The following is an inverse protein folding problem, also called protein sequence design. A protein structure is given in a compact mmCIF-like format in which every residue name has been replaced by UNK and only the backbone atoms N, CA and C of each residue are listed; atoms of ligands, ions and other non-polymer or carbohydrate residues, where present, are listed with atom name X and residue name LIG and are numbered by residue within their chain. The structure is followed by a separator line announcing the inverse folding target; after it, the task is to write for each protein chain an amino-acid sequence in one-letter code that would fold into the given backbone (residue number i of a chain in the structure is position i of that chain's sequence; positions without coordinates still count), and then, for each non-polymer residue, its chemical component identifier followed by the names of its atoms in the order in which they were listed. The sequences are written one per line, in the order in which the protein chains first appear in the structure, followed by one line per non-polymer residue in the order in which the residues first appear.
data_IF_639215196643
#
_entry.id   IF_639215196643
#
_cell.length_a   1.000
_cell.length_b   1.000
_cell.length_c   1.000
_cell.angle_alpha   90.00
_cell.angle_beta   90.00
_cell.angle_gamma   90.00
#
_symmetry.space_group_name_H-M   'P 1'
#
loop_
_entity.id
_entity.type
_entity.pdbx_description
1 polymer ?
#
# COMPACT_ATOMS: atom_id res chain seq x y z
N UNK A 1 -19.26 12.91 -11.13
CA UNK A 1 -18.02 11.02 -11.75
C UNK A 1 -19.45 10.44 -12.01
N UNK A 2 -18.87 9.87 -13.43
CA UNK A 2 -19.19 8.53 -13.89
C UNK A 2 -18.69 7.45 -13.38
N UNK A 3 -19.44 6.14 -13.48
CA UNK A 3 -19.14 4.96 -13.07
C UNK A 3 -17.53 4.93 -12.91
N UNK A 4 -16.59 5.03 -14.24
CA UNK A 4 -15.56 4.53 -15.30
C UNK A 4 -14.48 5.70 -14.47
N UNK A 5 -15.08 6.81 -14.08
CA UNK A 5 -14.22 7.75 -13.21
C UNK A 5 -13.66 7.23 -11.67
N UNK A 6 -15.12 7.33 -11.67
CA UNK A 6 -14.88 6.28 -9.94
C UNK A 6 -14.07 4.80 -9.67
N UNK A 7 -14.21 4.20 -10.63
CA UNK A 7 -13.89 2.53 -10.75
C UNK A 7 -12.21 2.74 -10.98
N UNK A 8 -12.06 3.90 -11.56
CA UNK A 8 -10.16 4.57 -12.20
C UNK A 8 -9.95 5.03 -10.93
N UNK A 9 -10.27 5.58 -10.39
CA UNK A 9 -10.06 6.21 -8.75
C UNK A 9 -9.63 5.36 -7.99
N UNK A 10 -10.99 4.01 -7.79
CA UNK A 10 -10.94 2.89 -6.66
C UNK A 10 -9.86 2.13 -6.64
N UNK A 11 -9.12 2.15 -7.98
CA UNK A 11 -8.01 1.01 -8.21
C UNK A 11 -6.96 0.75 -6.56
N UNK A 12 -7.15 -0.45 -6.26
CA UNK A 12 -5.86 -0.43 -5.22
C UNK A 12 -4.77 -0.95 -6.04
N UNK A 13 -3.70 -0.34 -5.34
CA UNK A 13 -1.87 -0.13 -6.13
C UNK A 13 -1.67 -1.71 -5.59
N UNK A 14 -1.40 -1.91 -6.51
CA UNK A 14 -0.48 -3.58 -7.56
C UNK A 14 0.45 -3.02 -7.04
N UNK A 15 0.95 -3.49 -5.94
CA UNK A 15 2.84 -3.26 -5.97
C UNK A 15 3.35 -4.92 -6.12
N UNK A 16 4.09 -5.24 -6.90
CA UNK A 16 4.99 -6.28 -6.94
C UNK A 16 6.57 -6.13 -7.22
N UNK A 17 7.21 -7.34 -7.19
CA UNK A 17 8.44 -6.67 -7.91
C UNK A 17 8.40 -6.76 -9.48
N UNK A 18 8.93 -5.57 -9.80
CA UNK A 18 9.37 -5.50 -10.83
C UNK A 18 10.07 -6.23 -11.65
N UNK A 19 9.89 -6.18 -12.91
CA UNK A 19 10.31 -7.79 -14.14
C UNK A 19 10.52 -7.27 -15.20
N UNK A 20 10.60 -5.58 -15.62
CA UNK A 20 11.07 -5.15 -16.80
C UNK A 20 11.38 -3.81 -16.14
N UNK A 21 11.98 -3.13 -16.99
CA UNK A 21 12.97 -1.62 -16.63
C UNK A 21 11.67 -0.68 -16.57
N UNK A 22 10.66 -0.42 -17.14
CA UNK A 22 9.26 0.11 -17.13
C UNK A 22 8.62 0.08 -15.44
N UNK A 23 8.67 -1.32 -15.28
CA UNK A 23 7.71 -1.87 -14.09
C UNK A 23 9.39 -1.58 -12.80
N UNK A 24 10.08 -1.29 -12.86
CA UNK A 24 11.47 -0.63 -12.00
C UNK A 24 11.22 0.65 -11.97
N UNK A 25 10.69 2.09 -12.93
CA UNK A 25 10.59 3.01 -13.15
C UNK A 25 9.14 3.53 -12.73
N UNK A 26 8.27 2.35 -12.47
CA UNK A 26 6.86 2.35 -11.30
C UNK A 26 7.26 2.11 -10.33
N UNK A 27 8.15 1.09 -9.70
CA UNK A 27 8.43 0.50 -8.82
C UNK A 27 9.18 2.07 -7.64
N UNK A 28 10.01 2.95 -8.49
CA UNK A 28 10.68 4.13 -7.86
C UNK A 28 9.66 5.30 -7.47
N UNK A 29 8.91 5.21 -8.62
CA UNK A 29 7.72 6.11 -8.38
C UNK A 29 7.08 6.08 -6.96
N UNK A 30 6.20 4.30 -6.93
CA UNK A 30 5.69 4.31 -5.86
C UNK A 30 6.35 4.64 -4.49
N UNK A 31 7.93 4.26 -4.93
CA UNK A 31 8.71 4.38 -3.13
C UNK A 31 8.29 6.14 -3.23
N UNK A 32 8.80 6.91 -4.03
CA UNK A 32 8.61 8.06 -4.03
C UNK A 32 7.80 8.68 -3.20
N UNK A 33 6.41 8.17 -3.50
CA UNK A 33 4.85 8.46 -3.43
C UNK A 33 4.67 7.98 -1.52
N UNK A 34 5.61 6.82 -1.58
CA UNK A 34 5.38 6.08 -0.32
C UNK A 34 5.65 6.64 1.09
N UNK A 35 7.02 7.15 0.23
CA UNK A 35 8.32 7.47 1.59
C UNK A 35 8.03 9.29 1.36
N UNK A 36 7.61 9.50 0.61
CA UNK A 36 7.70 11.43 0.43
C UNK A 36 9.39 12.03 -0.02
N UNK A 37 9.91 11.37 -0.38
CA UNK A 37 11.22 11.14 -1.27
C UNK A 37 10.93 11.90 -2.40
N UNK A 38 11.94 12.34 -3.07
CA UNK A 38 12.48 13.30 -4.84
C UNK A 38 12.31 11.83 -5.45
N UNK A 39 11.45 11.69 -6.15
CA UNK A 39 11.71 10.48 -7.40
C UNK A 39 12.84 10.49 -8.12
N UNK A 40 13.05 11.98 -8.75
CA UNK A 40 14.49 12.06 -9.36
C UNK A 40 15.86 11.81 -8.65
N UNK A 41 15.92 12.05 -7.18
CA UNK A 41 16.83 11.80 -6.54
C UNK A 41 17.23 10.32 -6.28
N UNK A 42 16.03 8.94 -6.49
CA UNK A 42 15.94 7.80 -6.28
C UNK A 42 16.46 7.27 -7.77
N UNK A 43 16.13 7.68 -8.77
CA UNK A 43 16.09 7.33 -10.30
C UNK A 43 17.39 8.30 -10.31
N UNK A 44 17.82 9.52 -9.84
CA UNK A 44 19.85 9.48 -10.15
C UNK A 44 20.58 8.27 -9.27
N UNK A 45 20.42 8.01 -8.35
CA UNK A 45 21.13 6.62 -7.63
C UNK A 45 20.68 5.55 -7.88
N UNK A 46 19.80 4.93 -8.63
CA UNK A 46 19.76 4.06 -9.13
C UNK A 46 20.24 4.04 -10.78
N UNK A 47 20.35 5.09 -11.43
CA UNK A 47 21.23 5.39 -12.66
C UNK A 47 22.69 5.07 -12.59
N UNK A 48 22.89 5.42 -11.60
CA UNK A 48 24.46 4.93 -11.04
C UNK A 48 24.58 3.94 -10.93
N UNK A 49 24.23 2.49 -10.28
CA UNK A 49 24.28 1.53 -9.70
C UNK A 49 23.76 0.90 -11.43
N UNK A 50 22.82 1.10 -12.04
CA UNK A 50 22.85 0.17 -13.00
C UNK A 50 23.50 0.74 -14.43
N UNK A 51 24.52 1.77 -14.30
CA UNK A 51 25.48 1.89 -15.27
C UNK A 51 27.04 0.90 -14.75
N UNK A 52 27.05 0.83 -13.68
CA UNK A 52 28.22 0.28 -12.87
C UNK A 52 28.03 -1.30 -13.24
N UNK A 53 26.50 -1.76 -13.29
CA UNK A 53 26.51 -3.18 -13.25
C UNK A 53 26.82 -3.42 -15.38
N UNK A 54 26.18 -2.34 -16.27
CA UNK A 54 26.43 -1.99 -17.43
C UNK A 54 28.15 -2.61 -17.69
N UNK A 55 29.01 -2.14 -17.00
CA UNK A 55 30.00 -1.67 -17.53
C UNK A 55 31.07 -3.10 -16.87
N UNK A 56 30.24 -3.37 -15.43
CA UNK A 56 30.83 -4.84 -15.16
C UNK A 56 30.90 -5.89 -16.23
N UNK A 57 29.68 -6.13 -16.95
CA UNK A 57 29.19 -6.57 -18.01
C UNK A 57 30.09 -6.44 -18.96
N UNK A 58 30.38 -5.32 -19.80
CA UNK A 58 31.06 -5.38 -20.59
C UNK A 58 32.23 -5.49 -20.85
N UNK A 59 33.27 -5.59 -19.44
CA UNK A 59 34.31 -5.94 -18.77
C UNK A 59 34.61 -7.50 -18.90
N UNK A 60 33.44 -8.50 -18.59
CA UNK A 60 33.13 -9.71 -18.05
C UNK A 60 32.90 -10.44 -19.46
N UNK A 61 33.01 -9.21 -20.71
CA UNK A 61 33.00 -10.07 -21.85
C UNK A 61 34.32 -9.86 -22.77
N UNK A 62 35.21 -8.87 -22.56
CA UNK A 62 36.56 -7.84 -22.97
C UNK A 62 36.94 -7.36 -22.17
N UNK A 63 37.77 -7.60 -21.12
CA UNK A 63 38.67 -6.70 -20.48
C UNK A 63 40.11 -6.75 -21.02
N UNK A 64 40.59 -6.20 -22.22
CA UNK A 64 41.76 -5.89 -22.53
C UNK A 64 42.96 -5.03 -22.08
N UNK A 65 42.78 -4.45 -21.54
CA UNK A 65 43.30 -3.30 -20.08
C UNK A 65 43.96 -4.18 -19.11
N UNK A 66 43.30 -5.47 -18.50
CA UNK A 66 43.45 -6.30 -17.45
C UNK A 66 42.48 -5.01 -16.52
N UNK A 67 41.56 -4.03 -16.15
CA UNK A 67 41.26 -3.46 -15.60
C UNK A 67 40.20 -3.79 -14.44
N UNK A 68 39.53 -5.27 -14.11
CA UNK A 68 38.45 -5.82 -13.87
C UNK A 68 38.37 -5.55 -12.74
N UNK A 69 39.77 -6.02 -11.76
CA UNK A 69 39.93 -6.17 -10.13
C UNK A 69 39.69 -4.40 -9.66
N UNK A 70 40.68 -3.54 -10.43
CA UNK A 70 40.78 -2.03 -9.93
C UNK A 70 39.26 -1.80 -10.12
N UNK A 71 38.35 -1.90 -11.21
CA UNK A 71 36.94 -1.48 -11.25
C UNK A 71 36.40 -1.81 -10.38
N UNK A 72 35.79 -3.38 -9.67
CA UNK A 72 35.53 -3.88 -8.77
C UNK A 72 35.64 -3.89 -7.50
N UNK A 73 36.93 -3.25 -7.02
CA UNK A 73 37.39 -2.37 -5.75
C UNK A 73 36.17 -1.14 -5.83
N UNK A 74 36.21 -0.63 -7.12
CA UNK A 74 35.71 0.91 -7.23
C UNK A 74 33.97 0.56 -7.28
N UNK A 75 33.59 -0.09 -7.75
CA UNK A 75 32.21 -0.65 -7.92
C UNK A 75 31.82 -0.86 -6.79
N UNK A 76 32.50 -1.87 -5.47
CA UNK A 76 31.91 -2.39 -4.05
C UNK A 76 31.62 -1.03 -3.07
N UNK A 77 32.61 -0.58 -3.23
CA UNK A 77 33.14 0.92 -2.69
C UNK A 77 31.43 1.94 -2.60
N UNK A 78 30.89 2.13 -4.14
CA UNK A 78 29.69 2.83 -4.73
C UNK A 78 28.61 2.24 -4.10
N UNK A 79 28.57 0.89 -3.83
CA UNK A 79 27.39 -0.02 -4.07
C UNK A 79 27.04 0.08 -1.91
N UNK A 80 28.50 -0.07 -1.73
CA UNK A 80 28.21 -0.26 -0.16
C UNK A 80 27.65 1.36 0.30
N UNK A 81 28.21 2.25 -0.07
CA UNK A 81 27.71 3.85 0.52
C UNK A 81 26.08 3.91 -0.50
N UNK A 82 25.92 3.15 -1.80
CA UNK A 82 24.39 3.35 -1.93
C UNK A 82 23.46 2.81 -1.36
N UNK A 83 23.97 1.60 -0.78
CA UNK A 83 23.41 0.21 0.30
C UNK A 83 22.78 1.24 1.44
N UNK A 84 23.95 1.83 1.76
CA UNK A 84 23.38 3.02 3.51
C UNK A 84 22.72 3.80 3.06
N UNK A 85 22.55 4.56 2.08
CA UNK A 85 22.20 5.63 1.91
C UNK A 85 20.45 4.83 1.62
N UNK A 86 20.41 4.07 0.85
CA UNK A 86 19.03 3.62 1.04
C UNK A 86 18.46 3.21 1.99
N UNK A 87 19.12 2.40 2.78
CA UNK A 87 18.28 1.71 4.26
C UNK A 87 18.54 3.39 4.79
N UNK A 88 19.07 4.59 5.12
CA UNK A 88 18.49 5.48 5.55
C UNK A 88 17.64 6.59 5.04
N UNK A 89 17.53 5.89 4.06
CA UNK A 89 16.46 6.67 3.10
C UNK A 89 15.27 5.88 2.75
N UNK A 90 15.13 4.55 3.12
CA UNK A 90 13.86 3.85 3.17
C UNK A 90 13.59 2.78 4.02
N UNK A 91 14.63 2.73 5.27
CA UNK A 91 14.64 1.43 5.81
C UNK A 91 15.15 0.65 5.24
N UNK A 92 15.15 0.24 4.70
CA UNK A 92 15.87 -1.01 3.88
C UNK A 92 16.50 -1.11 2.44
N UNK A 93 17.87 -2.04 2.03
CA UNK A 93 18.74 -1.87 1.18
C UNK A 93 18.31 -2.08 -0.60
N UNK A 94 18.28 -0.93 -1.44
CA UNK A 94 17.80 -1.44 -2.70
C UNK A 94 19.03 -2.19 -3.58
N UNK A 95 19.98 -1.95 -3.33
CA UNK A 95 21.20 -2.76 -4.33
C UNK A 95 21.45 -3.91 -3.74
N UNK A 96 20.74 -4.77 -3.12
CA UNK A 96 20.88 -6.19 -2.81
C UNK A 96 19.31 -6.85 -3.08
N UNK A 97 19.46 -8.40 -2.92
CA UNK A 97 18.13 -8.81 -3.68
C UNK A 97 16.90 -8.72 -2.11
N UNK A 98 15.88 -8.14 -2.79
CA UNK A 98 14.52 -7.94 -1.79
C UNK A 98 13.67 -8.37 -2.53
N UNK A 99 12.05 -8.28 -1.07
CA UNK A 99 11.03 -8.67 -1.85
C UNK A 99 10.18 -7.51 -1.43
N UNK A 100 8.86 -7.69 -1.68
CA UNK A 100 8.01 -6.30 -1.45
C UNK A 100 7.94 -6.47 0.16
N UNK A 101 7.57 -7.80 0.65
CA UNK A 101 7.49 -7.67 2.01
C UNK A 101 8.85 -7.29 3.03
N UNK A 102 9.96 -7.19 2.56
CA UNK A 102 10.89 -6.24 2.74
C UNK A 102 10.55 -5.00 2.63
N UNK A 103 10.41 -4.53 1.62
CA UNK A 103 10.44 -2.96 0.97
C UNK A 103 8.91 -2.56 2.18
N UNK A 104 7.81 -2.97 2.44
CA UNK A 104 6.94 -2.92 3.14
C UNK A 104 7.10 -2.24 4.61
N UNK A 105 7.88 -3.59 5.10
CA UNK A 105 8.77 -3.61 6.37
C UNK A 105 9.26 -2.32 6.39
N UNK A 106 10.58 -1.98 5.55
CA UNK A 106 11.50 -1.10 6.00
C UNK A 106 10.67 0.52 6.02
N UNK A 107 9.46 0.74 4.94
CA UNK A 107 9.39 2.04 4.96
C UNK A 107 7.57 1.83 6.11
N UNK A 108 7.47 0.61 6.58
CA UNK A 108 6.38 1.44 8.05
C UNK A 108 7.41 1.27 8.97
N UNK A 109 8.29 0.89 9.50
CA UNK A 109 9.43 1.12 9.99
C UNK A 109 10.14 2.48 10.34
N UNK A 110 10.07 3.17 8.66
CA UNK A 110 10.96 4.51 8.64
C UNK A 110 10.01 5.51 8.96
N UNK A 111 8.53 5.02 7.95
CA UNK A 111 7.83 6.41 7.99
C UNK A 111 6.17 6.07 8.67
N UNK A 112 6.06 5.01 8.95
CA UNK A 112 5.12 4.73 9.73
C UNK A 112 3.49 4.02 9.36
N UNK A 113 2.95 3.34 9.43
CA UNK A 113 1.87 3.09 8.32
C UNK A 113 0.79 3.89 8.39
N UNK A 114 0.62 4.67 9.23
CA UNK A 114 -0.61 5.87 8.92
C UNK A 114 -0.07 6.82 7.84
N UNK A 115 1.51 7.54 7.75
CA UNK A 115 1.97 9.02 7.08
C UNK A 115 2.17 7.77 5.95
N UNK A 116 2.11 6.56 5.32
CA UNK A 116 2.15 5.52 4.09
C UNK A 116 0.96 5.60 3.79
N UNK A 117 0.03 5.36 4.09
CA UNK A 117 -1.37 5.13 3.80
C UNK A 117 -1.72 6.62 3.52
N UNK A 118 -1.67 7.52 3.94
CA UNK A 118 -2.43 8.62 3.72
C UNK A 118 -1.44 9.47 2.15
N UNK A 119 -0.42 8.84 2.07
CA UNK A 119 0.29 9.45 1.05
C UNK A 119 -0.14 8.79 -0.18
N UNK A 120 -0.39 7.31 -0.27
CA UNK A 120 -0.41 6.29 -0.92
C UNK A 120 -2.51 6.85 -1.50
N UNK A 121 -3.48 6.94 -0.13
CA UNK A 121 -4.25 6.14 -0.67
C UNK A 121 -5.51 7.61 -0.33
N UNK A 122 -5.40 8.65 0.93
CA UNK A 122 -5.96 9.61 0.85
C UNK A 122 -6.91 10.31 0.05
N UNK A 123 -5.96 11.50 -0.76
CA UNK A 123 -6.73 12.01 -2.14
C UNK A 123 -7.50 11.02 -2.64
N UNK A 124 -7.39 10.22 -3.02
CA UNK A 124 -8.39 9.35 -4.10
C UNK A 124 -9.58 8.39 -3.21
N UNK A 125 -9.44 7.85 -2.17
CA UNK A 125 -10.43 7.53 -1.32
C UNK A 125 -11.12 8.83 -0.86
N UNK A 126 -10.79 10.08 -0.35
CA UNK A 126 -11.35 10.46 0.14
C UNK A 126 -12.67 11.52 -0.98
N UNK A 127 -12.04 11.60 -2.76
CA UNK A 127 -12.50 11.98 -3.55
C UNK A 127 -13.57 10.76 -3.94
N UNK A 128 -13.48 9.23 -4.19
CA UNK A 128 -14.48 8.46 -4.24
C UNK A 128 -15.76 8.73 -2.97
N UNK A 129 -15.04 8.69 -1.97
CA UNK A 129 -16.32 8.63 -0.24
C UNK A 129 -17.27 9.99 -1.10
N UNK A 130 -16.29 11.33 -1.12
CA UNK A 130 -17.37 12.37 -1.58
C UNK A 130 -18.60 12.13 -2.12
N UNK A 131 -17.92 11.74 -3.93
CA UNK A 131 -18.99 11.01 -4.76
C UNK A 131 -20.45 10.45 -4.13
N UNK A 132 -19.47 9.40 -3.37
CA UNK A 132 -20.97 8.09 -3.21
C UNK A 132 -21.96 8.99 -2.40
N UNK A 133 -21.22 9.75 -1.16
CA UNK A 133 -22.01 10.84 -0.28
C UNK A 133 -23.12 11.44 -1.16
N UNK A 134 -23.01 12.02 -2.00
CA UNK A 134 -23.79 13.26 -2.82
C UNK A 134 -24.82 12.12 -3.78
N UNK A 135 -24.72 10.74 -3.88
CA UNK A 135 -25.44 10.27 -4.41
C UNK A 135 -26.38 9.28 -3.50
N UNK A 136 -27.45 9.92 -3.16
CA UNK A 136 -28.27 8.93 -2.03
C UNK A 136 -28.04 7.46 -2.48
N UNK A 137 -28.72 6.75 -3.86
CA UNK A 137 -28.84 5.36 -3.71
C UNK A 137 -27.09 4.57 -3.38
N UNK A 138 -26.12 5.40 -4.15
CA UNK A 138 -24.44 4.88 -3.87
C UNK A 138 -24.54 5.44 -2.40
N UNK A 139 -24.74 5.82 -1.78
CA UNK A 139 -24.60 6.19 0.21
C UNK A 139 -25.64 5.00 0.07
N UNK A 140 -26.48 4.48 0.05
CA UNK A 140 -26.81 3.81 0.26
C UNK A 140 -26.77 2.08 0.62
N UNK A 141 -26.24 1.73 -1.25
CA UNK A 141 -25.23 0.85 -1.35
C UNK A 141 -24.15 0.65 -0.48
N UNK A 142 -23.24 1.74 -0.50
CA UNK A 142 -21.90 1.55 0.50
C UNK A 142 -22.50 1.71 1.90
N UNK A 143 -23.08 1.95 2.44
CA UNK A 143 -23.68 1.76 3.67
C UNK A 143 -24.02 0.44 4.18
N UNK A 144 -24.74 -0.29 3.15
CA UNK A 144 -25.19 -1.57 3.15
C UNK A 144 -24.00 -2.85 3.28
N UNK A 145 -22.81 -2.33 2.48
CA UNK A 145 -21.55 -3.00 2.26
C UNK A 145 -20.71 -3.42 3.33
N UNK A 146 -20.36 -1.70 4.04
CA UNK A 146 -19.74 -1.83 5.23
C UNK A 146 -20.53 -2.72 6.45
N UNK A 147 -22.28 -2.36 6.66
CA UNK A 147 -22.52 -3.14 7.72
C UNK A 147 -22.35 -4.60 7.37
N UNK A 148 -22.36 -5.15 6.42
CA UNK A 148 -22.28 -6.62 5.81
C UNK A 148 -21.14 -7.27 6.12
N UNK A 149 -19.85 -6.51 6.35
CA UNK A 149 -19.14 -6.91 7.21
C UNK A 149 -18.93 -6.08 8.67
N UNK A 150 -19.49 -6.09 9.02
CA UNK A 150 -19.95 -5.41 10.77
C UNK A 150 -18.90 -4.05 10.73
N UNK A 151 -18.59 -3.13 9.89
CA UNK A 151 -17.86 -2.25 9.93
C UNK A 151 -19.10 -0.49 9.97
N UNK A 152 -19.02 0.28 10.97
CA UNK A 152 -19.58 1.48 10.77
C UNK A 152 -19.20 2.70 9.94
N UNK A 153 -20.30 3.18 8.93
CA UNK A 153 -19.65 4.65 8.02
C UNK A 153 -19.18 5.43 8.47
N UNK A 154 -19.62 5.74 10.02
CA UNK A 154 -19.26 7.12 10.57
C UNK A 154 -17.30 6.86 11.22
N UNK A 155 -17.33 5.51 11.65
CA UNK A 155 -16.01 4.66 11.57
C UNK A 155 -15.20 5.41 10.40
N UNK A 156 -15.54 4.47 9.11
CA UNK A 156 -14.59 5.58 7.92
C UNK A 156 -14.27 6.55 7.66
N UNK A 157 -15.74 7.52 7.77
CA UNK A 157 -16.23 8.82 7.65
C UNK A 157 -14.52 9.53 8.61
N UNK A 158 -14.76 9.06 10.08
CA UNK A 158 -13.61 9.44 11.03
C UNK A 158 -12.26 9.56 10.31
N UNK A 159 -12.32 8.03 9.61
CA UNK A 159 -10.69 7.55 9.04
C UNK A 159 -10.14 8.64 8.22
N UNK A 160 -11.10 9.27 7.18
CA UNK A 160 -10.70 10.08 5.85
C UNK A 160 -10.88 11.36 6.23
N UNK A 161 -11.86 11.37 7.72
CA UNK A 161 -11.24 12.98 8.09
C UNK A 161 -10.43 12.99 8.97
N UNK A 162 -9.51 12.34 9.79
CA UNK A 162 -8.14 11.92 9.86
C UNK A 162 -7.20 12.83 9.23
N UNK A 163 -7.57 12.24 7.69
CA UNK A 163 -6.18 12.66 6.99
C UNK A 163 -6.51 13.99 6.31
N UNK A 164 -7.57 14.55 6.45
CA UNK A 164 -7.65 16.39 6.43
C UNK A 164 -7.58 17.43 7.53
N UNK A 165 -6.94 16.84 8.61
CA UNK A 165 -6.63 17.50 9.57
C UNK A 165 -4.94 18.06 8.91
N UNK A 166 -5.05 19.39 9.09
CA UNK A 166 -3.95 20.20 8.69
C UNK A 166 -2.77 19.53 9.44
N UNK A 167 -2.84 19.72 11.53
CA UNK A 167 -1.51 19.11 12.19
C UNK A 167 -1.30 18.29 12.42
N UNK A 168 -0.17 17.62 12.07
CA UNK A 168 0.64 16.83 11.89
C UNK A 168 0.32 15.74 13.06
N UNK A 169 0.20 16.07 14.02
CA UNK A 169 0.02 15.26 15.15
C UNK A 169 -1.20 14.86 15.81
N UNK A 170 -1.92 15.82 15.43
CA UNK A 170 -3.80 15.61 16.01
C UNK A 170 -3.97 14.86 14.64
N UNK A 171 -3.28 15.14 13.28
CA UNK A 171 -3.98 14.09 11.98
C UNK A 171 -3.79 12.61 12.83
N UNK A 172 -2.18 12.47 13.39
CA UNK A 172 -2.17 10.72 13.52
C UNK A 172 -2.74 10.61 14.72
N UNK A 173 -2.76 11.50 15.78
CA UNK A 173 -4.05 11.16 16.72
C UNK A 173 -5.27 10.83 16.66
N UNK A 174 -6.17 11.26 15.55
CA UNK A 174 -7.59 10.99 14.99
C UNK A 174 -7.71 10.31 14.51
N UNK A 175 -6.28 9.96 13.38
CA UNK A 175 -6.24 8.50 12.58
C UNK A 175 -6.59 7.11 13.66
N UNK A 176 -5.53 7.70 14.70
CA UNK A 176 -4.94 6.32 15.17
C UNK A 176 -6.05 6.20 16.26
N UNK A 177 -7.45 6.94 16.85
CA UNK A 177 -8.52 6.84 16.81
C UNK A 177 -9.19 5.71 16.64
N UNK A 178 -9.78 6.24 15.35
CA UNK A 178 -10.89 5.63 14.07
C UNK A 178 -10.26 4.50 13.70
N UNK A 179 -8.64 4.12 13.70
CA UNK A 179 -8.48 2.82 12.97
C UNK A 179 -8.67 1.52 13.72
N UNK A 180 -8.17 2.23 15.45
CA UNK A 180 -8.41 1.17 16.80
C UNK A 180 -10.11 0.57 16.54
N UNK A 181 -10.79 1.72 16.07
CA UNK A 181 -12.50 1.64 16.53
C UNK A 181 -12.59 1.21 15.13
N UNK A 182 -12.43 1.11 14.20
CA UNK A 182 -11.92 0.03 12.98
C UNK A 182 -11.68 -1.78 12.88
N UNK A 183 -10.68 -1.14 13.94
CA UNK A 183 -10.05 -2.94 14.26
C UNK A 183 -11.04 -3.65 14.71
N UNK A 184 -11.20 -3.00 16.22
CA UNK A 184 -12.31 -2.94 17.31
C UNK A 184 -13.89 -4.21 16.16
N UNK A 185 -14.54 -3.58 15.68
CA UNK A 185 -15.38 -3.89 14.78
C UNK A 185 -15.40 -4.68 13.74
N UNK A 186 -14.36 -5.03 13.01
CA UNK A 186 -13.88 -6.06 12.28
C UNK A 186 -13.77 -7.28 13.02
N UNK A 187 -12.93 -6.84 14.23
CA UNK A 187 -12.65 -8.47 15.06
C UNK A 187 -14.20 -8.69 15.51
N UNK A 188 -14.83 -7.90 16.29
CA UNK A 188 -16.19 -8.52 16.66
C UNK A 188 -16.87 -8.81 15.84
N UNK A 189 -16.68 -8.40 14.60
CA UNK A 189 -17.58 -9.35 13.68
C UNK A 189 -16.90 -10.66 13.19
N UNK A 190 -16.03 -10.47 13.43
CA UNK A 190 -15.26 -12.05 12.97
C UNK A 190 -15.67 -13.04 14.25
N UNK A 191 -15.50 -12.32 15.61
CA UNK A 191 -15.84 -13.09 16.14
C UNK A 191 -17.01 -13.79 16.80
N UNK A 192 -18.09 -12.73 16.35
CA UNK A 192 -19.52 -13.43 15.81
C UNK A 192 -19.49 -14.51 14.53
N UNK A 193 -19.35 -13.92 13.87
CA UNK A 193 -19.32 -15.42 12.52
C UNK A 193 -18.60 -16.51 12.49
N UNK A 194 -17.66 -16.55 13.84
CA UNK A 194 -16.66 -17.76 14.15
C UNK A 194 -17.58 -17.79 15.23
N UNK A 195 -17.85 -17.46 15.91
CA UNK A 195 -18.93 -18.46 17.46
C UNK A 195 -17.63 -18.27 18.37
N UNK A 196 -16.52 -17.56 18.34
CA UNK A 196 -15.13 -17.41 19.59
C UNK A 196 -15.75 -16.75 20.52
N UNK A 197 -15.97 -18.32 21.53
CA UNK A 197 -16.02 -17.35 23.08
C UNK A 197 -14.77 -17.15 23.95
N UNK A 198 -13.66 -17.31 23.11
CA UNK A 198 -12.20 -17.52 24.04
C UNK A 198 -12.14 -16.08 23.40
N UNK A 199 -11.79 -14.77 24.47
CA UNK A 199 -10.86 -13.58 24.29
C UNK A 199 -9.70 -14.10 24.04
N UNK A 200 -8.89 -14.89 24.64
CA UNK A 200 -7.64 -15.48 23.73
C UNK A 200 -7.55 -15.68 22.84
N UNK A 201 -8.65 -16.34 22.00
CA UNK A 201 -8.16 -17.31 20.70
C UNK A 201 -8.03 -16.20 20.26
N UNK A 202 -8.97 -14.65 20.32
CA UNK A 202 -9.06 -13.38 19.32
C UNK A 202 -7.77 -12.53 19.51
N UNK A 203 -7.13 -12.59 21.02
CA UNK A 203 -6.10 -11.75 20.65
C UNK A 203 -5.05 -12.54 19.76
N UNK A 204 -4.62 -13.25 19.57
CA UNK A 204 -3.88 -14.31 18.82
C UNK A 204 -4.04 -13.68 17.11
N UNK A 205 -5.09 -13.65 16.82
CA UNK A 205 -5.66 -13.31 15.12
C UNK A 205 -5.28 -12.38 14.60
N UNK A 206 -3.93 -11.94 13.25
CA UNK A 206 -3.85 -10.98 12.88
C UNK A 206 -5.06 -10.33 12.17
N UNK A 207 -4.56 -8.84 11.96
CA UNK A 207 -5.80 -8.35 11.16
C UNK A 207 -6.32 -8.82 9.71
N UNK A 208 -4.79 -9.25 9.48
CA UNK A 208 -4.88 -10.04 7.57
C UNK A 208 -5.80 -11.05 7.54
N UNK A 209 -5.94 -11.75 8.50
CA UNK A 209 -6.91 -13.53 8.42
C UNK A 209 -7.80 -12.74 9.05
N UNK A 210 -8.11 -11.73 9.68
CA UNK A 210 -9.82 -11.63 9.82
C UNK A 210 -10.17 -10.82 8.41
N UNK A 211 -9.90 -9.99 7.83
CA UNK A 211 -9.61 -9.03 6.64
C UNK A 211 -9.60 -10.38 5.23
N UNK A 212 -9.20 -11.13 5.70
CA UNK A 212 -9.35 -12.27 4.41
C UNK A 212 -10.46 -13.22 4.05
N UNK A 213 -10.69 -13.46 5.47
CA UNK A 213 -11.88 -14.10 5.78
C UNK A 213 -13.51 -13.55 5.56
N UNK A 214 -13.36 -12.15 6.11
CA UNK A 214 -14.28 -11.21 5.47
C UNK A 214 -14.84 -10.93 3.81
N UNK A 215 -13.72 -11.13 3.34
CA UNK A 215 -13.95 -10.40 1.75
C UNK A 215 -14.13 -12.08 0.94
N UNK A 216 -14.04 -13.40 1.92
CA UNK A 216 -14.05 -14.57 1.50
C UNK A 216 -15.54 -14.90 1.73
N UNK A 217 -16.21 -14.54 3.14
CA UNK A 217 -17.37 -14.41 3.06
C UNK A 217 -18.06 -13.53 2.30
N UNK A 218 -17.87 -12.49 2.32
CA UNK A 218 -18.77 -11.52 1.64
C UNK A 218 -19.05 -11.48 -0.35
N UNK A 219 -17.67 -12.63 -0.56
CA UNK A 219 -17.38 -12.47 -1.78
C UNK A 219 -17.03 -11.52 -3.06
N UNK A 220 -17.50 -10.22 -2.78
CA UNK A 220 -17.51 -9.09 -3.51
C UNK A 220 -17.42 -9.67 -4.69
N UNK A 221 -18.49 -10.05 -5.21
CA UNK A 221 -18.78 -10.33 -6.55
C UNK A 221 -19.17 -9.48 -7.76
N UNK A 222 -19.44 -8.43 -7.12
CA UNK A 222 -19.58 -7.39 -7.86
C UNK A 222 -19.28 -5.96 -7.91
N UNK A 223 -17.27 -6.08 -8.13
CA UNK A 223 -16.26 -4.89 -8.14
C UNK A 223 -16.10 -4.94 -9.49
N UNK A 224 -14.92 -4.12 -9.86
CA UNK A 224 -15.04 -3.17 -10.90
C UNK A 224 -13.91 -4.90 -11.45
N UNK A 225 -13.90 -5.33 -12.96
CA UNK A 225 -13.06 -6.27 -13.42
C UNK A 225 -11.51 -5.97 -12.89
N UNK A 226 -11.02 -5.26 -13.13
CA UNK A 226 -9.80 -4.76 -13.17
C UNK A 226 -9.15 -4.29 -11.42
N UNK A 227 -10.22 -4.48 -10.53
CA UNK A 227 -9.74 -4.31 -8.99
C UNK A 227 -9.13 -5.64 -8.64
N UNK A 228 -7.81 -5.83 -8.64
CA UNK A 228 -7.38 -6.67 -7.79
C UNK A 228 -7.79 -7.21 -6.57
N UNK A 229 -8.81 -8.48 -6.34
CA UNK A 229 -9.27 -8.76 -5.19
C UNK A 229 -8.10 -9.51 -4.37
N UNK A 230 -6.67 -9.65 -4.83
CA UNK A 230 -5.85 -11.42 -4.14
C UNK A 230 -4.41 -10.53 -3.80
N UNK A 231 -4.20 -9.03 -3.64
CA UNK A 231 -2.80 -8.64 -3.00
C UNK A 231 -2.93 -7.96 -1.94
N UNK A 232 -3.79 -8.52 -0.68
CA UNK A 232 -3.13 -7.82 0.71
C UNK A 232 -2.23 -7.20 1.07
N UNK A 233 -1.20 -7.86 0.86
CA UNK A 233 0.08 -8.48 2.06
C UNK A 233 0.54 -7.25 2.63
N UNK A 234 -0.03 -5.99 2.31
CA UNK A 234 0.62 -4.65 3.18
C UNK A 234 -0.59 -3.92 3.97
N UNK A 235 -1.87 -3.86 3.61
CA UNK A 235 -2.62 -2.98 3.95
C UNK A 235 -3.59 -3.68 3.53
N UNK A 236 -4.29 -4.31 3.93
CA UNK A 236 -5.80 -5.82 4.02
C UNK A 236 -6.79 -4.73 4.41
N UNK A 237 -6.42 -3.78 5.24
CA UNK A 237 -7.29 -2.71 5.88
C UNK A 237 -8.22 -2.20 4.94
N UNK A 238 -7.34 -1.28 3.96
CA UNK A 238 -7.17 -0.13 2.88
C UNK A 238 -8.30 -0.67 2.49
N UNK A 239 -7.27 -1.89 1.33
CA UNK A 239 -8.66 -2.74 0.96
C UNK A 239 -9.59 -2.95 0.63
N UNK A 240 -10.00 -3.19 2.05
CA UNK A 240 -11.11 -4.08 2.29
C UNK A 240 -12.23 -2.82 2.41
N UNK A 241 -11.69 -1.77 2.49
CA UNK A 241 -12.73 0.13 2.35
C UNK A 241 -12.48 -0.02 0.76
N UNK A 242 -11.73 -0.07 -0.09
CA UNK A 242 -11.33 0.05 -1.30
C UNK A 242 -12.88 -0.91 -2.00
N UNK A 243 -12.70 -2.23 -1.63
CA UNK A 243 -13.59 -3.17 -1.90
C UNK A 243 -15.48 -2.72 -1.54
N UNK A 244 -15.19 -2.32 -0.66
CA UNK A 244 -16.74 -1.70 -0.14
C UNK A 244 -17.06 -0.62 -1.54
N UNK A 245 -16.35 0.41 -1.37
CA UNK A 245 -16.46 1.17 -2.47
C UNK A 245 -17.02 0.77 -4.31
N UNK A 246 -15.99 0.03 -4.59
CA UNK A 246 -16.01 -1.09 -5.82
C UNK A 246 -17.08 -1.73 -5.65
N UNK A 247 -17.85 -2.30 -4.67
CA UNK A 247 -18.96 -3.29 -4.84
C UNK A 247 -20.12 -2.33 -4.71
N UNK A 248 -20.05 -1.15 -3.91
CA UNK A 248 -21.51 -0.35 -4.15
C UNK A 248 -21.48 0.65 -5.34
N UNK A 249 -20.44 0.83 -5.84
CA UNK A 249 -20.44 1.74 -7.21
C UNK A 249 -20.64 0.68 -8.38
N UNK A 250 -20.40 -0.83 -8.61
CA UNK A 250 -20.73 -1.43 -9.59
C UNK A 250 -22.22 -2.06 -9.06
N UNK A 251 -22.77 -2.24 -8.23
CA UNK A 251 -23.97 -2.70 -7.77
C UNK A 251 -24.76 -1.51 -8.38
N UNK A 252 -24.77 -0.05 -8.48
CA UNK A 252 -25.86 1.03 -8.33
C UNK A 252 -25.38 1.46 -9.60
N UNK A 253 -24.12 2.22 -10.38
CA UNK A 253 -24.40 2.69 -11.07
C UNK A 253 -23.87 1.18 -12.71
#
# INVERSE_FOLDING_TARGET
MNKQELNFLNQYVNVRMPRNASEWTDHYAFLAVASGIDVDLIMEKAKILMNLNVQHQKLLRSDPEKIMKEFESKRDVVFANASTYFVNMFGFDLTSAYDMQTVWNGLFSKFGKTKIVKRLFADEMIKVYNAININRALNTAYHAELQAIGVNADTIKSILKSWTVKDTKESAQAYRIAYKQFESELVEHYKLMHSIESESTLQNVKLEHVVDRLIKSHHFDQTDKEFNKYQFHALPDIMLIKLCFSQSINKTL
#
